data_IF_894522497816
#
_entry.id   IF_894522497816
#
_cell.length_a   1.000
_cell.length_b   1.000
_cell.length_c   1.000
_cell.angle_alpha   90.00
_cell.angle_beta   90.00
_cell.angle_gamma   90.00
#
_symmetry.space_group_name_H-M   'P 1'
#
loop_
_entity.id
_entity.type
_entity.pdbx_description
1 polymer ?
#
# COMPACT_ATOMS: atom_id res chain seq x y z
N UNK A 1 68.30 14.07 10.12
CA UNK A 1 67.11 14.78 10.51
C UNK A 1 66.37 14.51 9.32
N UNK A 2 64.73 14.28 9.57
CA UNK A 2 64.32 13.16 8.32
C UNK A 2 62.88 13.78 7.17
N UNK A 3 63.36 13.47 6.06
CA UNK A 3 61.96 13.38 5.16
C UNK A 3 62.22 12.34 4.03
N UNK A 4 62.15 11.25 4.45
CA UNK A 4 61.89 9.78 3.51
C UNK A 4 60.57 8.84 3.77
N UNK A 5 60.37 9.03 5.10
CA UNK A 5 59.45 8.33 5.44
C UNK A 5 57.84 8.70 6.25
N UNK A 6 57.29 9.48 5.40
CA UNK A 6 55.96 10.21 4.84
C UNK A 6 55.35 9.57 3.89
N UNK A 7 55.95 9.16 3.13
CA UNK A 7 55.17 9.06 1.63
C UNK A 7 54.89 7.26 1.09
N UNK A 8 55.07 6.53 2.09
CA UNK A 8 54.35 5.19 2.37
C UNK A 8 52.80 4.80 3.08
N UNK A 9 52.31 6.03 3.97
CA UNK A 9 51.28 5.45 4.71
C UNK A 9 50.03 6.40 4.45
N UNK A 10 49.96 6.78 3.36
CA UNK A 10 48.39 7.28 2.37
C UNK A 10 48.08 6.49 1.70
N UNK A 11 48.62 5.42 1.17
CA UNK A 11 48.01 4.17 0.07
C UNK A 11 47.24 3.18 1.20
N UNK A 12 46.83 3.34 2.32
CA UNK A 12 45.39 1.97 2.41
C UNK A 12 44.53 2.92 3.37
N UNK A 13 43.45 3.21 2.84
CA UNK A 13 42.45 3.19 3.44
C UNK A 13 41.16 3.80 3.58
N UNK A 14 40.65 4.24 1.47
CA UNK A 14 39.65 4.52 1.03
C UNK A 14 39.38 4.18 0.24
N UNK A 15 39.21 2.57 -0.16
CA UNK A 15 38.24 1.70 -0.49
C UNK A 15 37.36 1.30 0.12
N UNK A 16 36.38 2.40 0.56
CA UNK A 16 35.22 2.10 1.39
C UNK A 16 33.83 1.95 -0.02
N UNK A 17 34.04 0.36 0.13
CA UNK A 17 33.38 -0.88 -0.67
C UNK A 17 32.29 -0.16 -0.67
N UNK A 18 31.74 0.30 -2.13
CA UNK A 18 30.09 0.59 -2.33
C UNK A 18 30.20 -0.97 -2.04
N UNK A 19 29.52 -1.77 -0.75
CA UNK A 19 28.89 -2.69 -0.75
C UNK A 19 27.42 -2.44 -1.16
N UNK A 20 26.77 -2.34 -2.46
CA UNK A 20 25.74 -2.52 -2.66
C UNK A 20 25.16 -4.01 -2.58
N UNK A 21 24.67 -3.94 -1.33
CA UNK A 21 23.49 -5.24 -1.32
C UNK A 21 22.64 -5.03 -2.23
N UNK A 22 23.44 -6.06 -3.60
CA UNK A 22 22.31 -6.41 -4.38
C UNK A 22 21.13 -7.26 -3.38
N UNK A 23 19.54 -6.12 -3.18
CA UNK A 23 18.35 -6.77 -2.79
C UNK A 23 18.31 -7.85 -3.93
N UNK A 24 18.17 -9.26 -3.85
CA UNK A 24 17.78 -10.29 -4.94
C UNK A 24 16.33 -10.57 -4.71
N UNK A 25 15.82 -9.89 -5.59
CA UNK A 25 14.15 -10.44 -5.96
C UNK A 25 14.05 -11.34 -5.71
N UNK A 26 12.87 -12.06 -4.81
CA UNK A 26 12.60 -13.69 -4.42
C UNK A 26 12.09 -13.54 -5.75
N UNK A 27 12.76 -14.84 -6.33
CA UNK A 27 11.72 -15.28 -7.54
C UNK A 27 10.54 -15.31 -7.59
N UNK A 28 9.32 -16.39 -6.39
CA UNK A 28 8.35 -17.10 -6.29
C UNK A 28 7.98 -15.15 -6.27
N UNK A 29 8.15 -14.16 -5.57
CA UNK A 29 7.77 -12.71 -5.63
C UNK A 29 8.08 -12.36 -7.21
N UNK A 30 8.42 -12.49 -8.11
CA UNK A 30 8.54 -12.06 -9.15
C UNK A 30 7.52 -13.03 -10.35
N UNK A 31 7.59 -14.53 -10.04
CA UNK A 31 6.19 -15.40 -10.56
C UNK A 31 4.86 -14.82 -10.22
N UNK A 32 4.82 -14.42 -8.97
CA UNK A 32 3.34 -14.11 -8.29
C UNK A 32 2.76 -13.02 -9.21
N UNK A 33 3.96 -11.44 -9.28
CA UNK A 33 3.81 -10.24 -9.92
C UNK A 33 3.51 -10.73 -11.52
N UNK A 34 4.16 -11.65 -11.67
CA UNK A 34 3.58 -11.73 -13.02
C UNK A 34 2.51 -12.39 -13.58
N UNK A 35 2.24 -13.11 -12.63
CA UNK A 35 0.90 -14.08 -13.06
C UNK A 35 -0.27 -12.81 -12.82
N UNK A 36 -0.03 -12.27 -12.02
CA UNK A 36 -1.41 -10.63 -12.00
C UNK A 36 -1.33 -10.07 -12.62
N UNK A 37 0.05 -9.67 -13.08
CA UNK A 37 0.12 -8.83 -14.45
C UNK A 37 -0.56 -9.78 -15.78
N UNK A 38 -0.90 -10.73 -16.09
CA UNK A 38 -1.54 -11.60 -16.78
C UNK A 38 -3.04 -11.33 -16.48
N UNK A 39 -3.14 -11.35 -15.41
CA UNK A 39 -4.92 -11.20 -15.39
C UNK A 39 -5.49 -9.68 -15.22
N UNK A 40 -4.40 -8.69 -14.84
CA UNK A 40 -5.25 -7.57 -15.61
C UNK A 40 -4.95 -6.86 -16.61
N UNK A 41 -4.01 -7.67 -17.53
CA UNK A 41 -3.82 -7.42 -18.90
C UNK A 41 -5.32 -8.10 -19.48
N UNK A 42 -5.77 -8.77 -19.32
CA UNK A 42 -7.51 -9.47 -19.43
C UNK A 42 -8.07 -8.89 -18.99
N UNK A 43 -7.86 -8.33 -17.56
CA UNK A 43 -9.23 -7.31 -17.16
C UNK A 43 -9.38 -6.27 -18.11
N UNK A 44 -7.96 -5.74 -18.25
CA UNK A 44 -8.07 -4.58 -19.27
C UNK A 44 -8.46 -4.37 -20.64
N UNK A 45 -7.90 -5.69 -21.43
CA UNK A 45 -8.52 -6.12 -22.55
C UNK A 45 -10.18 -6.36 -22.81
N UNK A 46 -10.34 -7.31 -21.92
CA UNK A 46 -11.96 -7.12 -21.58
C UNK A 46 -12.83 -6.29 -21.63
N UNK A 47 -12.29 -5.07 -21.50
CA UNK A 47 -13.17 -3.71 -21.09
C UNK A 47 -13.59 -3.32 -20.10
N UNK A 48 -13.74 -4.44 -18.94
CA UNK A 48 -14.84 -4.70 -17.88
C UNK A 48 -14.17 -3.88 -16.22
N UNK A 49 -12.88 -3.23 -16.88
CA UNK A 49 -12.09 -2.36 -15.89
C UNK A 49 -13.10 -0.97 -15.87
N UNK A 50 -13.25 -0.10 -14.59
CA UNK A 50 -13.62 1.27 -14.27
C UNK A 50 -13.01 2.03 -14.82
N UNK A 51 -11.71 1.84 -15.30
CA UNK A 51 -10.96 2.98 -16.18
C UNK A 51 -10.84 2.84 -17.73
N UNK A 52 -10.12 3.36 -18.48
CA UNK A 52 -9.96 3.74 -19.69
C UNK A 52 -9.14 2.54 -19.87
N UNK A 53 -9.26 1.60 -20.93
CA UNK A 53 -8.09 0.58 -21.25
C UNK A 53 -6.51 0.95 -21.03
N UNK A 54 -6.19 2.29 -21.68
CA UNK A 54 -4.87 2.73 -21.57
C UNK A 54 -4.55 2.87 -20.13
N UNK A 55 -5.23 3.51 -19.66
CA UNK A 55 -4.95 3.88 -18.07
C UNK A 55 -4.56 2.59 -17.38
N UNK A 56 -5.37 1.40 -17.50
CA UNK A 56 -5.60 -0.28 -16.77
C UNK A 56 -4.35 -0.66 -17.39
N UNK A 57 -3.72 -0.41 -18.53
CA UNK A 57 -2.73 -1.01 -19.23
C UNK A 57 -1.40 -0.23 -18.36
N UNK A 58 -1.67 0.80 -18.35
CA UNK A 58 -0.59 1.34 -17.74
C UNK A 58 -0.38 1.25 -16.01
N UNK A 59 -1.91 0.79 -15.31
CA UNK A 59 -1.29 0.71 -13.99
C UNK A 59 -0.67 -0.54 -14.12
N UNK A 60 -1.41 -2.12 -14.80
CA UNK A 60 -0.98 -3.24 -15.14
C UNK A 60 0.89 -3.43 -14.79
N UNK A 61 1.43 -2.49 -16.00
CA UNK A 61 2.56 -2.32 -16.05
C UNK A 61 3.20 -2.08 -14.54
N UNK A 62 2.53 -0.96 -14.10
CA UNK A 62 3.59 -0.42 -12.95
C UNK A 62 2.98 -1.30 -11.82
N UNK A 63 2.28 -1.85 -11.87
CA UNK A 63 2.33 -3.22 -10.33
C UNK A 63 2.96 -3.94 -10.73
N UNK A 64 3.14 -4.40 -12.01
CA UNK A 64 4.42 -5.32 -12.51
C UNK A 64 5.77 -4.98 -11.89
N UNK A 65 5.92 -3.81 -12.15
CA UNK A 65 7.52 -3.21 -12.19
C UNK A 65 7.47 -2.82 -10.34
N UNK A 66 6.70 -2.67 -9.50
CA UNK A 66 6.67 -2.40 -8.29
C UNK A 66 6.52 -3.92 -7.58
N UNK A 67 5.95 -5.11 -8.34
CA UNK A 67 5.65 -6.57 -7.71
C UNK A 67 7.21 -7.02 -7.98
N UNK A 68 7.77 -7.21 -9.02
CA UNK A 68 9.36 -7.70 -9.27
C UNK A 68 9.90 -6.66 -8.60
N UNK A 69 10.11 -5.48 -7.81
CA UNK A 69 11.49 -4.99 -6.80
C UNK A 69 10.66 -5.39 -5.42
N UNK A 70 9.62 -5.73 -5.34
CA UNK A 70 8.76 -5.95 -3.76
C UNK A 70 8.34 -5.16 -3.06
N UNK A 71 7.85 -4.07 -3.45
CA UNK A 71 7.49 -3.07 -2.97
C UNK A 71 5.97 -3.33 -3.21
N UNK A 72 5.02 -4.13 -2.94
CA UNK A 72 3.38 -4.36 -2.67
C UNK A 72 3.72 -5.23 -1.82
N UNK A 73 3.49 -4.60 -0.64
CA UNK A 73 3.82 -4.83 0.68
C UNK A 73 2.31 -4.45 1.70
N UNK A 74 2.16 -5.90 2.58
CA UNK A 74 1.18 -5.80 3.35
C UNK A 74 0.97 -4.85 4.64
N UNK A 75 0.64 -4.03 4.91
CA UNK A 75 0.44 -3.48 6.51
C UNK A 75 -0.51 -4.45 7.16
N UNK A 76 0.28 -4.46 8.69
CA UNK A 76 -0.76 -5.19 9.75
C UNK A 76 -2.49 -5.09 9.47
N UNK A 77 -3.03 -5.95 10.22
CA UNK A 77 -4.07 -5.83 10.11
C UNK A 77 -4.38 -4.58 11.00
N UNK A 78 -3.88 -4.73 12.25
CA UNK A 78 -3.67 -3.68 13.59
C UNK A 78 -3.72 -2.25 12.36
N UNK A 79 -2.84 -1.84 11.80
CA UNK A 79 -2.84 -0.55 11.04
C UNK A 79 -3.77 0.01 10.33
N UNK A 80 -4.19 -1.19 9.69
CA UNK A 80 -5.72 -1.22 8.42
C UNK A 80 -7.07 -0.65 9.51
N UNK A 81 -7.32 -1.02 10.78
CA UNK A 81 -8.01 -0.96 11.98
C UNK A 81 -7.39 0.39 12.73
N UNK A 82 -6.55 0.84 12.74
CA UNK A 82 -6.07 1.90 13.38
C UNK A 82 -5.98 3.37 12.36
N UNK A 83 -5.84 3.05 11.25
CA UNK A 83 -6.18 3.97 10.06
C UNK A 83 -7.70 4.27 9.59
N UNK A 84 -8.40 2.98 10.12
CA UNK A 84 -9.64 3.26 9.74
C UNK A 84 -10.13 4.30 10.50
N UNK A 85 -10.08 4.27 12.09
CA UNK A 85 -10.82 4.57 13.30
C UNK A 85 -9.95 6.14 12.74
N UNK A 86 -8.97 6.36 12.58
CA UNK A 86 -8.09 8.12 12.84
C UNK A 86 -8.94 9.03 11.55
N UNK A 87 -9.47 7.79 10.40
CA UNK A 87 -10.78 8.47 9.76
C UNK A 87 -11.35 9.10 10.13
N UNK A 88 -12.17 9.18 11.26
CA UNK A 88 -13.59 9.22 11.91
C UNK A 88 -12.88 10.70 12.75
N UNK A 89 -11.85 10.93 13.09
CA UNK A 89 -11.28 12.05 13.45
C UNK A 89 -11.66 13.33 12.81
N UNK A 90 -12.05 13.48 11.95
CA UNK A 90 -12.40 14.93 11.36
C UNK A 90 -14.63 15.06 12.14
N UNK A 91 -14.87 13.95 12.70
CA UNK A 91 -16.48 13.95 12.84
C UNK A 91 -16.59 14.45 14.93
N UNK A 92 -17.24 15.19 15.10
CA UNK A 92 -17.34 15.65 16.76
C UNK A 92 -18.95 14.56 17.24
N UNK A 93 -18.26 14.60 18.58
CA UNK A 93 -19.21 14.22 19.35
C UNK A 93 -20.17 12.89 19.41
N UNK A 94 -21.31 12.89 19.20
CA UNK A 94 -22.43 11.40 18.67
C UNK A 94 -21.40 10.71 16.85
N UNK A 95 -21.21 11.91 16.66
CA UNK A 95 -21.34 11.75 15.10
C UNK A 95 -19.83 10.92 15.04
N UNK A 96 -18.87 11.40 15.97
CA UNK A 96 -17.26 10.45 16.16
C UNK A 96 -17.56 8.92 16.52
N UNK A 97 -18.44 8.99 17.49
CA UNK A 97 -18.84 7.55 18.26
C UNK A 97 -19.60 7.03 16.96
N UNK A 98 -20.27 7.19 16.74
CA UNK A 98 -21.37 6.50 15.80
C UNK A 98 -19.66 6.33 14.25
N UNK A 99 -19.24 6.81 13.85
CA UNK A 99 -18.37 6.52 13.15
C UNK A 99 -17.21 5.52 13.71
N UNK A 100 -17.20 5.77 14.65
CA UNK A 100 -15.84 4.53 15.16
C UNK A 100 -16.64 3.39 15.28
N UNK A 101 -17.71 3.05 15.94
CA UNK A 101 -18.91 1.98 15.83
C UNK A 101 -18.97 1.02 14.55
N UNK A 102 -19.05 2.13 13.64
CA UNK A 102 -19.29 1.26 12.36
C UNK A 102 -18.06 0.60 11.79
N UNK A 103 -16.90 1.54 12.25
CA UNK A 103 -15.73 0.87 11.64
C UNK A 103 -15.29 -0.61 12.46
N UNK A 104 -15.87 -0.48 13.52
CA UNK A 104 -15.22 -1.49 14.60
C UNK A 104 -16.22 -2.79 14.72
N UNK A 105 -17.64 -2.79 14.54
CA UNK A 105 -19.24 -3.60 14.89
C UNK A 105 -19.82 -3.06 13.55
N UNK A 106 -19.95 -3.05 12.01
CA UNK A 106 -21.32 -2.64 11.26
C UNK A 106 -22.12 -3.57 11.57
N UNK A 107 -23.27 -3.23 11.46
CA UNK A 107 -24.16 -4.28 11.59
C UNK A 107 -24.46 -4.92 9.54
N UNK A 108 -23.96 -4.26 8.87
CA UNK A 108 -23.69 -4.70 7.28
C UNK A 108 -22.55 -4.30 6.88
N UNK A 109 -21.67 -5.30 5.79
CA UNK A 109 -20.69 -5.01 5.04
C UNK A 109 -20.92 -5.33 3.64
N UNK A 110 -20.68 -4.88 2.54
CA UNK A 110 -21.37 -4.96 1.32
C UNK A 110 -19.60 -4.63 0.60
N UNK A 111 -19.26 -5.56 -0.03
CA UNK A 111 -18.08 -5.57 -1.19
C UNK A 111 -18.17 -5.69 -2.47
N UNK A 112 -18.60 -5.01 -2.67
CA UNK A 112 -18.09 -4.65 -4.69
C UNK A 112 -18.60 -3.10 -5.25
N UNK A 113 -18.58 -2.18 -5.07
CA UNK A 113 -18.33 -0.82 -5.05
C UNK A 113 -17.57 -1.10 -6.55
N UNK A 114 -18.04 -0.93 -7.86
CA UNK A 114 -17.76 -1.33 -9.02
C UNK A 114 -16.26 -1.09 -9.03
N UNK A 115 -16.02 0.40 -8.40
CA UNK A 115 -14.18 0.71 -8.58
C UNK A 115 -13.81 -0.34 -6.98
N UNK A 116 -14.31 -1.31 -6.35
CA UNK A 116 -13.15 -2.08 -5.65
C UNK A 116 -12.89 -1.58 -4.34
N UNK A 117 -14.09 -0.45 -3.49
CA UNK A 117 -14.46 -0.39 -1.87
C UNK A 117 -15.29 -1.40 -1.44
N UNK A 118 -15.05 -1.28 0.14
CA UNK A 118 -15.59 -1.79 0.87
C UNK A 118 -17.10 -0.96 1.88
N UNK A 119 -18.12 -1.00 1.75
CA UNK A 119 -19.12 -0.14 2.28
C UNK A 119 -19.30 -0.81 3.43
N UNK A 120 -20.04 -0.35 4.51
CA UNK A 120 -19.60 -0.68 6.32
C UNK A 120 -21.35 0.38 6.91
N UNK A 121 -21.93 -0.66 6.65
CA UNK A 121 -23.47 0.26 7.38
C UNK A 121 -23.41 0.34 8.72
N UNK A 122 -24.51 1.32 9.66
CA UNK A 122 -25.29 1.24 10.99
C UNK A 122 -25.92 2.38 10.88
N UNK A 123 -26.98 1.81 11.78
CA UNK A 123 -28.14 2.78 11.82
C UNK A 123 -28.56 3.41 13.28
N UNK A 124 -28.45 4.30 13.95
CA UNK A 124 -28.93 4.91 15.12
C UNK A 124 -29.86 5.61 14.98
N UNK A 125 -30.83 5.29 15.88
CA UNK A 125 -32.26 6.48 16.26
C UNK A 125 -31.61 7.49 17.26
N UNK A 126 -31.30 8.43 16.81
CA UNK A 126 -31.34 10.12 17.09
C UNK A 126 -32.86 10.44 18.18
N UNK A 127 -32.73 10.75 19.15
CA UNK A 127 -34.30 11.39 19.99
C UNK A 127 -34.42 12.37 19.05
N UNK A 128 -35.92 12.96 19.38
CA UNK A 128 -35.99 14.30 18.72
C UNK A 128 -36.45 15.23 19.80
N UNK A 129 -35.87 16.05 20.30
CA UNK A 129 -35.93 16.69 21.28
C UNK A 129 -37.12 17.33 21.48
N UNK A 130 -37.81 17.30 22.59
CA UNK A 130 -39.23 17.96 23.44
C UNK A 130 -39.37 19.47 22.70
N UNK A 131 -40.61 19.99 22.10
CA UNK A 131 -40.38 21.23 22.08
C UNK A 131 -40.38 22.01 23.20
#
# INVERSE_FOLDING_TARGET
MPTTAILCRSLYLTALLCATTAQAADPAASASAQARYRQDMALCNSGKSNQSPATCKIEAERALAEGRRGGLTEAAPSQYQQNALRRCAVFQADERVACEARMRQPEGVDGSVQSGGVLRESVNSVPVPAP
#
